data_IF_973502136316
#
_entry.id   IF_973502136316
#
_cell.length_a   1.000
_cell.length_b   1.000
_cell.length_c   1.000
_cell.angle_alpha   90.00
_cell.angle_beta   90.00
_cell.angle_gamma   90.00
#
_symmetry.space_group_name_H-M   'P 1'
#
loop_
_entity.id
_entity.type
_entity.pdbx_description
1 polymer ?
#
# COMPACT_ATOMS: atom_id res chain seq x y z
N UNK A 1 -14.35 -33.93 19.66
CA UNK A 1 -12.72 -32.97 19.87
C UNK A 1 -11.84 -32.77 18.33
N UNK A 2 -11.53 -34.00 17.86
CA UNK A 2 -10.79 -34.05 16.87
C UNK A 2 -10.67 -32.77 15.97
N UNK A 3 -11.76 -33.08 15.54
CA UNK A 3 -12.70 -32.07 14.11
C UNK A 3 -12.72 -30.77 14.56
N UNK A 4 -12.55 -30.43 15.72
CA UNK A 4 -12.60 -28.56 16.09
C UNK A 4 -11.01 -28.39 16.18
N UNK A 5 -10.48 -29.43 16.87
CA UNK A 5 -8.88 -28.91 16.46
C UNK A 5 -8.16 -29.14 15.23
N UNK A 6 -8.56 -29.69 14.40
CA UNK A 6 -8.54 -29.76 13.06
C UNK A 6 -9.04 -28.64 12.21
N UNK A 7 -9.99 -28.17 12.96
CA UNK A 7 -10.54 -26.55 12.43
C UNK A 7 -9.53 -25.15 13.08
N UNK A 8 -9.66 -25.89 14.07
CA UNK A 8 -8.35 -24.73 14.83
C UNK A 8 -7.34 -24.38 13.82
N UNK A 9 -6.70 -25.47 13.46
CA UNK A 9 -5.37 -25.34 12.61
C UNK A 9 -5.61 -24.86 11.54
N UNK A 10 -6.29 -25.61 10.88
CA UNK A 10 -7.41 -24.63 9.20
C UNK A 10 -6.93 -23.22 9.97
N UNK A 11 -7.93 -22.43 10.62
CA UNK A 11 -8.35 -20.87 10.75
C UNK A 11 -7.16 -20.50 11.10
N UNK A 12 -6.07 -20.76 11.95
CA UNK A 12 -4.80 -19.92 12.34
C UNK A 12 -3.41 -20.30 11.46
N UNK A 13 -3.18 -21.32 10.61
CA UNK A 13 -2.09 -21.40 9.41
C UNK A 13 -2.66 -21.17 8.51
N UNK A 14 -3.86 -21.20 7.53
CA UNK A 14 -4.23 -20.98 6.69
C UNK A 14 -5.17 -20.21 6.55
N UNK A 15 -6.26 -20.02 7.24
CA UNK A 15 -7.38 -18.60 6.68
C UNK A 15 -6.67 -17.67 7.37
N UNK A 16 -6.13 -17.61 8.34
CA UNK A 16 -5.75 -16.23 8.80
C UNK A 16 -4.57 -15.39 8.26
N UNK A 17 -3.69 -16.22 7.78
CA UNK A 17 -2.33 -15.59 6.90
C UNK A 17 -2.78 -15.61 5.58
N UNK A 18 -3.44 -16.42 5.33
CA UNK A 18 -4.10 -16.23 3.63
C UNK A 18 -4.70 -15.26 3.65
N UNK A 19 -5.66 -15.08 4.61
CA UNK A 19 -6.70 -13.63 4.14
C UNK A 19 -6.08 -12.20 4.88
N UNK A 20 -5.01 -12.35 5.46
CA UNK A 20 -4.12 -10.75 5.73
C UNK A 20 -3.02 -10.83 3.83
N UNK A 21 -2.13 -11.95 3.87
CA UNK A 21 -1.83 -12.02 2.35
C UNK A 21 -2.21 -11.44 1.31
N UNK A 22 -3.67 -12.25 1.56
CA UNK A 22 -4.73 -11.78 -0.03
C UNK A 22 -5.25 -10.36 0.04
N UNK A 23 -5.72 -9.73 1.10
CA UNK A 23 -5.91 -8.17 1.50
C UNK A 23 -4.87 -7.50 0.87
N UNK A 24 -3.45 -7.72 1.25
CA UNK A 24 -2.29 -7.00 0.93
C UNK A 24 -2.16 -6.88 -0.61
N UNK A 25 -1.94 -7.70 -1.06
CA UNK A 25 -2.32 -8.52 -2.81
C UNK A 25 -3.58 -7.53 -3.06
N UNK A 26 -4.68 -7.88 -2.57
CA UNK A 26 -5.78 -6.61 -3.44
C UNK A 26 -5.78 -5.48 -3.36
N UNK A 27 -5.02 -4.95 -2.46
CA UNK A 27 -4.44 -3.41 -2.17
C UNK A 27 -3.79 -2.86 -3.24
N UNK A 28 -2.76 -3.89 -3.59
CA UNK A 28 -1.86 -3.53 -4.63
C UNK A 28 -2.17 -3.47 -5.90
N UNK A 29 -3.24 -4.90 -6.07
CA UNK A 29 -3.77 -5.19 -7.41
C UNK A 29 -4.52 -3.64 -7.53
N UNK A 30 -5.86 -3.33 -6.71
CA UNK A 30 -6.27 -1.78 -6.89
C UNK A 30 -5.47 -0.40 -7.15
N UNK A 31 -4.15 -0.50 -6.64
CA UNK A 31 -3.25 0.64 -7.57
C UNK A 31 -2.64 0.58 -8.71
N UNK A 32 -2.64 -0.82 -9.31
CA UNK A 32 -2.05 -1.22 -10.53
C UNK A 32 -3.20 -1.05 -11.47
N UNK A 33 -4.35 -1.23 -11.09
CA UNK A 33 -5.73 -1.16 -11.86
C UNK A 33 -5.97 0.27 -12.32
N UNK A 34 -6.16 0.83 -11.00
CA UNK A 34 -6.88 2.58 -11.54
C UNK A 34 -5.48 3.08 -11.98
N UNK A 35 -3.93 2.51 -11.99
CA UNK A 35 -2.82 3.47 -12.87
C UNK A 35 -3.19 3.27 -14.43
N UNK A 36 -3.30 2.06 -14.03
CA UNK A 36 -3.40 1.37 -15.60
C UNK A 36 -5.00 2.05 -16.99
N UNK A 37 -6.30 1.71 -15.77
CA UNK A 37 -7.07 2.88 -16.25
C UNK A 37 -7.30 3.97 -16.89
N UNK A 38 -6.48 4.85 -16.44
CA UNK A 38 -6.47 6.47 -15.91
C UNK A 38 -5.08 6.44 -17.09
N UNK A 39 -3.85 6.17 -16.96
CA UNK A 39 -2.95 6.43 -17.91
C UNK A 39 -2.87 5.94 -19.13
N UNK A 40 -3.23 4.51 -19.02
CA UNK A 40 -3.32 3.53 -20.44
C UNK A 40 -1.99 2.97 -20.88
N UNK A 41 -1.05 3.07 -19.97
CA UNK A 41 -0.06 2.24 -19.84
C UNK A 41 0.20 1.45 -18.62
N UNK A 42 1.01 0.32 -18.26
CA UNK A 42 1.48 -0.58 -17.55
C UNK A 42 2.57 0.52 -16.76
N UNK A 43 2.27 0.47 -15.47
CA UNK A 43 3.43 1.43 -15.00
C UNK A 43 4.39 0.51 -13.91
N UNK A 44 5.49 -0.04 -14.37
CA UNK A 44 6.23 -1.19 -13.73
C UNK A 44 6.58 -0.70 -12.37
N UNK A 45 7.21 0.60 -12.04
CA UNK A 45 7.16 1.28 -11.20
C UNK A 45 6.61 1.29 -9.74
N UNK A 46 5.58 0.73 -10.25
CA UNK A 46 4.76 0.56 -8.65
C UNK A 46 5.06 0.17 -7.71
N UNK A 47 5.58 -1.28 -8.06
CA UNK A 47 6.08 -2.22 -6.88
C UNK A 47 6.75 -1.58 -6.42
N UNK A 48 7.94 -0.93 -6.74
CA UNK A 48 9.35 -0.78 -6.16
C UNK A 48 8.74 1.23 -5.43
N UNK A 49 7.70 1.46 -5.62
CA UNK A 49 7.07 2.97 -5.20
C UNK A 49 6.55 2.48 -3.53
N UNK A 50 5.64 1.00 -4.11
CA UNK A 50 5.41 0.55 -2.54
C UNK A 50 6.26 0.17 -1.70
N UNK A 51 7.19 -0.50 -2.45
CA UNK A 51 8.83 -0.87 -1.44
C UNK A 51 9.80 0.41 -1.09
N UNK A 52 9.31 1.19 -1.43
CA UNK A 52 9.82 3.03 -1.15
C UNK A 52 9.41 2.88 0.17
N UNK A 53 7.83 3.38 0.04
CA UNK A 53 6.79 3.33 1.06
C UNK A 53 7.06 2.78 2.96
N UNK A 54 7.62 1.22 2.23
CA UNK A 54 7.84 0.62 3.32
C UNK A 54 9.39 1.10 3.78
N UNK A 55 10.30 1.33 3.04
CA UNK A 55 11.60 2.03 3.72
C UNK A 55 11.58 3.22 4.40
N UNK A 56 10.78 3.78 3.80
CA UNK A 56 10.45 4.97 4.81
C UNK A 56 9.89 5.18 6.34
N UNK A 57 8.75 4.00 6.04
CA UNK A 57 8.11 3.82 7.51
C UNK A 57 9.12 2.62 8.36
N UNK A 58 10.16 2.06 7.74
CA UNK A 58 11.07 1.85 9.11
C UNK A 58 12.30 2.23 9.25
N UNK A 59 12.50 3.13 7.80
CA UNK A 59 13.80 4.18 8.86
C UNK A 59 13.10 5.46 9.62
N UNK A 60 11.54 5.99 9.62
CA UNK A 60 10.98 6.56 10.56
C UNK A 60 10.72 6.04 11.60
N UNK A 61 10.11 4.65 11.48
CA UNK A 61 10.24 3.98 12.96
C UNK A 61 11.74 3.36 14.01
N UNK A 62 12.80 3.84 13.45
CA UNK A 62 14.04 3.81 13.82
C UNK A 62 14.13 4.65 14.33
N UNK A 63 13.84 6.00 14.11
CA UNK A 63 14.21 7.69 14.15
C UNK A 63 13.31 7.46 15.49
N UNK A 64 11.83 7.19 15.52
CA UNK A 64 11.02 7.17 16.48
C UNK A 64 11.73 6.90 17.94
N UNK A 65 11.83 5.03 17.34
CA UNK A 65 12.62 4.36 18.53
C UNK A 65 13.85 5.21 19.00
N UNK A 66 14.65 5.58 18.33
CA UNK A 66 16.06 5.96 18.92
C UNK A 66 15.76 7.16 19.60
N UNK A 67 14.78 8.63 19.49
CA UNK A 67 14.21 9.00 20.62
C UNK A 67 13.59 9.02 21.68
N UNK A 68 13.38 7.51 21.96
CA UNK A 68 12.36 6.82 23.05
C UNK A 68 10.61 6.82 22.89
N UNK A 69 10.45 7.74 21.83
CA UNK A 69 9.09 8.10 21.82
C UNK A 69 7.91 6.58 21.62
N UNK A 70 7.73 6.41 22.56
CA UNK A 70 6.61 5.08 22.39
C UNK A 70 5.35 5.55 22.80
N UNK A 71 3.97 5.09 22.26
CA UNK A 71 2.58 5.25 23.54
C UNK A 71 2.02 3.87 23.20
N UNK A 72 2.21 3.71 24.66
CA UNK A 72 1.67 2.19 24.99
C UNK A 72 0.43 2.08 25.07
N UNK A 73 -0.76 1.64 24.04
CA UNK A 73 -0.53 0.46 23.99
C UNK A 73 -0.12 0.24 22.53
N UNK A 74 0.20 1.15 21.39
CA UNK A 74 -0.18 1.43 19.96
C UNK A 74 1.37 0.78 19.77
N UNK A 75 1.54 -0.05 18.40
CA UNK A 75 2.94 -0.15 17.67
C UNK A 75 3.11 1.50 16.99
N UNK A 76 4.50 1.68 17.29
CA UNK A 76 5.35 2.85 16.78
C UNK A 76 5.27 3.08 14.99
N UNK A 77 5.01 2.20 14.57
CA UNK A 77 4.86 2.08 13.27
C UNK A 77 3.68 2.77 13.00
N UNK A 78 2.37 3.10 13.72
CA UNK A 78 1.21 3.88 13.51
C UNK A 78 1.34 5.19 13.47
N UNK A 79 2.57 5.51 14.51
CA UNK A 79 3.06 7.09 14.35
C UNK A 79 4.13 7.09 13.07
N UNK A 80 4.58 6.37 12.40
CA UNK A 80 5.49 6.62 11.22
C UNK A 80 5.09 6.56 10.24
N UNK A 81 3.52 6.01 10.33
CA UNK A 81 2.83 6.07 8.39
C UNK A 81 2.28 7.24 8.60
N UNK A 82 2.16 8.60 8.99
CA UNK A 82 1.69 10.06 8.81
C UNK A 82 2.81 10.25 7.84
N UNK A 83 3.60 10.21 8.39
CA UNK A 83 4.90 10.96 7.95
C UNK A 83 5.66 10.14 6.75
N UNK A 84 5.46 8.94 6.42
CA UNK A 84 6.20 8.09 5.71
C UNK A 84 4.95 8.47 4.40
N UNK A 85 4.04 8.41 4.35
CA UNK A 85 3.15 8.56 3.56
C UNK A 85 2.97 10.10 2.67
N UNK A 86 3.66 10.81 3.49
CA UNK A 86 4.07 12.48 3.26
C UNK A 86 5.27 12.31 2.60
N UNK A 87 6.08 11.67 2.83
CA UNK A 87 7.67 11.71 2.12
C UNK A 87 7.05 10.71 0.72
N UNK A 88 6.58 9.89 0.96
CA UNK A 88 6.09 8.53 -0.47
C UNK A 88 5.39 9.56 -1.14
N UNK A 89 4.76 10.48 -0.88
CA UNK A 89 3.96 11.06 -2.24
C UNK A 89 4.55 12.38 -2.63
N UNK A 90 5.17 13.06 -2.03
CA UNK A 90 6.42 13.87 -2.66
C UNK A 90 7.73 13.33 -3.21
N UNK A 91 8.04 11.59 -3.22
CA UNK A 91 9.03 11.36 -3.83
C UNK A 91 8.26 11.00 -4.95
N UNK A 92 6.92 10.75 -4.98
CA UNK A 92 6.07 10.05 -6.53
C UNK A 92 6.24 10.95 -6.98
N UNK A 93 5.65 12.32 -6.05
CA UNK A 93 5.06 13.88 -7.07
C UNK A 93 6.69 14.12 -7.95
N UNK A 94 7.53 13.85 -6.74
CA UNK A 94 8.72 13.91 -7.99
C UNK A 94 9.29 13.50 -9.07
N UNK A 95 9.29 12.25 -9.07
CA UNK A 95 9.13 11.44 -10.27
C UNK A 95 8.28 11.03 -11.13
N UNK A 96 6.68 11.64 -11.21
CA UNK A 96 5.54 12.16 -11.97
C UNK A 96 6.39 13.28 -12.68
N UNK A 97 6.49 14.38 -12.01
CA UNK A 97 7.03 15.98 -12.50
C UNK A 97 8.68 15.99 -13.39
N UNK A 98 9.53 15.03 -12.83
CA UNK A 98 10.52 14.97 -13.88
C UNK A 98 10.59 13.91 -14.88
N UNK A 99 10.28 12.61 -14.68
CA UNK A 99 10.22 11.49 -15.80
C UNK A 99 9.02 11.30 -16.39
N UNK A 100 7.75 11.75 -15.97
CA UNK A 100 6.68 11.09 -16.90
C UNK A 100 6.17 12.28 -17.44
N UNK A 101 5.94 13.70 -16.85
CA UNK A 101 5.18 14.82 -17.49
C UNK A 101 5.99 15.33 -18.19
N UNK A 102 7.28 15.49 -18.69
CA UNK A 102 8.61 15.83 -19.77
C UNK A 102 8.31 14.53 -21.22
N UNK A 103 7.72 13.25 -20.86
CA UNK A 103 6.97 12.30 -22.05
C UNK A 103 5.30 12.62 -22.11
N UNK A 104 4.70 12.90 -21.01
CA UNK A 104 3.03 13.33 -21.42
C UNK A 104 3.02 15.04 -22.15
N UNK A 105 3.66 15.53 -22.33
CA UNK A 105 3.96 16.85 -22.79
C UNK A 105 4.35 16.78 -24.47
N UNK A 106 5.07 16.03 -24.81
CA UNK A 106 5.53 15.53 -26.43
C UNK A 106 4.39 14.85 -26.91
N UNK A 107 3.24 14.55 -26.26
CA UNK A 107 2.43 13.10 -26.84
C UNK A 107 3.51 12.17 -27.13
N UNK A 108 4.14 11.03 -25.99
CA UNK A 108 5.12 10.40 -26.63
C UNK A 108 4.40 9.20 -26.87
N UNK A 109 4.51 8.03 -27.39
CA UNK A 109 3.80 6.88 -27.65
C UNK A 109 3.92 6.26 -26.29
N UNK A 110 2.72 5.46 -25.97
CA UNK A 110 2.67 4.29 -24.68
C UNK A 110 3.75 3.66 -24.06
N UNK A 111 4.55 3.43 -25.40
CA UNK A 111 5.95 1.96 -25.07
C UNK A 111 6.88 2.94 -24.51
N UNK A 112 6.79 4.47 -24.77
CA UNK A 112 7.95 5.28 -24.30
C UNK A 112 7.41 5.32 -22.57
N UNK A 113 6.71 5.79 -22.33
CA UNK A 113 5.65 5.70 -20.78
C UNK A 113 6.61 4.43 -20.09
N UNK A 114 6.69 3.20 -21.31
CA UNK A 114 6.85 2.08 -20.33
C UNK A 114 8.18 1.60 -20.44
N UNK A 115 9.00 2.41 -20.99
CA UNK A 115 10.60 2.05 -21.21
C UNK A 115 10.98 2.98 -19.71
N UNK A 116 9.78 4.09 -19.93
CA UNK A 116 10.46 4.96 -18.77
C UNK A 116 10.36 4.63 -17.13
N UNK A 117 9.03 4.13 -16.74
CA UNK A 117 8.37 3.29 -16.03
C UNK A 117 9.32 2.29 -15.45
N UNK A 118 9.84 1.40 -16.42
CA UNK A 118 11.25 -0.01 -15.96
C UNK A 118 12.47 1.25 -15.52
N UNK A 119 13.15 2.01 -16.48
CA UNK A 119 13.79 3.38 -15.65
C UNK A 119 14.42 3.47 -14.33
N UNK A 120 12.81 4.05 -13.95
CA UNK A 120 12.31 4.45 -12.35
C UNK A 120 12.26 3.59 -11.62
N UNK A 121 11.92 2.02 -11.79
CA UNK A 121 11.77 0.71 -11.30
C UNK A 121 13.79 0.24 -10.66
N UNK A 122 14.15 0.92 -10.90
CA UNK A 122 15.62 0.13 -11.18
C UNK A 122 16.13 1.77 -10.69
N UNK A 123 15.77 2.59 -10.93
CA UNK A 123 16.36 3.77 -10.16
C UNK A 123 15.62 3.61 -8.77
N UNK A 124 14.38 3.24 -8.61
CA UNK A 124 14.05 3.33 -7.29
C UNK A 124 14.81 2.11 -6.35
N UNK A 125 14.88 1.03 -6.64
CA UNK A 125 15.26 -0.13 -6.62
C UNK A 125 16.52 -0.32 -5.69
N UNK A 126 17.30 0.42 -6.65
CA UNK A 126 19.30 0.96 -5.88
C UNK A 126 18.59 1.55 -5.20
N UNK A 127 17.78 3.20 -5.07
CA UNK A 127 17.51 3.93 -4.07
C UNK A 127 17.72 3.07 -2.77
N UNK A 128 16.60 2.65 -2.90
CA UNK A 128 16.48 1.54 -1.62
C UNK A 128 17.65 1.16 -0.86
N UNK A 129 17.98 -0.04 -1.96
CA UNK A 129 19.15 -0.84 -1.41
C UNK A 129 20.47 -0.24 -1.03
N UNK A 130 21.25 1.07 -1.11
CA UNK A 130 21.85 2.38 -0.82
C UNK A 130 21.60 2.79 0.30
N UNK A 131 19.94 2.99 0.88
CA UNK A 131 19.81 3.80 2.19
C UNK A 131 19.45 2.56 3.19
N UNK A 132 19.03 1.10 3.25
CA UNK A 132 18.80 0.46 4.36
C UNK A 132 19.73 -1.24 3.85
N UNK A 133 20.23 -1.35 2.58
CA UNK A 133 21.09 -2.49 2.54
C UNK A 133 20.36 -3.17 1.79
N UNK A 134 21.09 -4.61 1.32
CA UNK A 134 20.70 -5.51 0.52
C UNK A 134 19.57 -6.55 1.23
N UNK A 135 19.98 -6.38 3.01
CA UNK A 135 19.40 -7.51 3.76
C UNK A 135 17.77 -7.23 3.47
N UNK A 136 16.99 -8.18 3.92
CA UNK A 136 15.78 -7.76 4.20
C UNK A 136 15.41 -7.50 5.57
N UNK A 137 14.98 -6.49 6.26
CA UNK A 137 14.52 -5.91 6.97
C UNK A 137 13.08 -6.15 7.14
N UNK A 138 12.96 -6.40 9.05
CA UNK A 138 11.79 -6.55 9.74
C UNK A 138 11.59 -5.52 10.85
N UNK A 139 10.34 -4.75 10.82
CA UNK A 139 10.15 -4.41 12.21
C UNK A 139 10.05 -5.15 13.38
N UNK A 140 10.77 -5.23 14.44
CA UNK A 140 10.27 -5.72 16.10
C UNK A 140 10.31 -4.44 16.65
N UNK A 141 9.10 -4.38 15.99
CA UNK A 141 7.97 -3.53 17.79
C UNK A 141 7.29 -4.74 18.81
N UNK A 142 7.98 -6.15 18.90
CA UNK A 142 7.54 -6.91 19.55
C UNK A 142 5.93 -7.80 19.25
N UNK A 143 5.70 -9.25 19.39
CA UNK A 143 5.25 -9.74 18.59
C UNK A 143 3.98 -9.30 19.86
N UNK A 144 2.58 -8.72 19.55
CA UNK A 144 1.58 -7.75 20.29
C UNK A 144 0.39 -9.26 19.74
N UNK A 145 -0.12 -9.44 20.64
CA UNK A 145 -1.38 -10.65 20.26
C UNK A 145 -2.79 -10.26 21.11
N UNK A 146 -3.86 -10.23 19.70
CA UNK A 146 -5.13 -9.62 20.47
C UNK A 146 -5.66 -10.88 21.33
N UNK A 147 -5.79 -12.30 20.50
CA UNK A 147 -5.66 -13.58 21.12
C UNK A 147 -4.48 -14.53 21.12
N UNK A 148 -4.17 -14.46 22.08
CA UNK A 148 -2.93 -15.71 22.55
C UNK A 148 -3.39 -16.90 22.19
N UNK A 149 -3.27 -17.69 21.98
CA UNK A 149 -3.23 -19.31 21.64
C UNK A 149 -3.01 -20.04 23.33
N UNK A 150 -2.60 -19.34 23.89
CA UNK A 150 -2.54 -20.00 25.78
C UNK A 150 -3.98 -19.01 26.14
N UNK A 151 -4.44 -18.06 25.97
CA UNK A 151 -5.88 -17.77 26.59
C UNK A 151 -6.67 -18.50 25.95
N UNK A 152 -6.73 -18.40 25.00
CA UNK A 152 -7.64 -19.30 24.05
C UNK A 152 -7.76 -20.94 24.06
N UNK A 153 -7.39 -21.45 24.64
CA UNK A 153 -6.64 -22.52 25.24
C UNK A 153 -7.65 -22.80 26.50
N UNK A 154 -6.98 -22.02 27.53
CA UNK A 154 -7.57 -22.10 29.06
C UNK A 154 -8.81 -21.75 28.64
N UNK A 155 -9.60 -20.74 27.53
CA UNK A 155 -10.82 -20.78 27.97
C UNK A 155 -11.82 -21.56 27.16
N UNK A 156 -11.35 -22.51 26.49
CA UNK A 156 -12.24 -23.42 25.50
C UNK A 156 -11.33 -24.95 25.20
N UNK A 157 -10.33 -24.91 26.83
CA UNK A 157 -10.18 -26.50 26.98
C UNK A 157 -9.79 -27.49 25.55
N UNK A 158 -9.33 -26.77 24.45
CA UNK A 158 -8.76 -27.37 23.74
C UNK A 158 -7.20 -27.88 23.38
N UNK A 159 -6.81 -28.74 22.88
CA UNK A 159 -5.68 -28.72 22.87
C UNK A 159 -4.68 -27.87 21.53
N UNK A 160 -5.26 -27.34 20.87
CA UNK A 160 -4.90 -26.35 19.66
C UNK A 160 -5.75 -25.06 20.09
N UNK A 161 -4.64 -23.60 19.91
CA UNK A 161 -5.60 -22.64 20.03
C UNK A 161 -5.76 -21.72 18.78
N UNK A 162 -5.88 -20.78 18.71
CA UNK A 162 -6.49 -19.80 17.41
C UNK A 162 -5.20 -18.36 18.18
N UNK A 163 -4.18 -17.76 17.52
CA UNK A 163 -3.53 -16.89 18.06
C UNK A 163 -3.87 -15.88 16.80
N UNK A 164 -4.14 -14.64 17.03
CA UNK A 164 -4.28 -13.53 16.18
C UNK A 164 -3.62 -12.62 16.61
N UNK A 165 -2.48 -11.99 15.80
CA UNK A 165 -1.09 -10.99 16.33
C UNK A 165 -2.14 -9.64 15.72
N UNK A 166 -1.80 -8.37 16.35
CA UNK A 166 -2.48 -7.22 16.47
C UNK A 166 -1.96 -6.98 14.87
N UNK A 167 -0.99 -7.00 14.74
CA UNK A 167 -0.53 -6.90 13.05
C UNK A 167 -1.64 -7.09 11.91
N UNK A 168 -1.76 -8.27 12.00
CA UNK A 168 -2.59 -9.07 11.16
C UNK A 168 -3.84 -8.30 11.10
N UNK A 169 -4.85 -8.53 12.16
CA UNK A 169 -6.13 -7.21 12.35
C UNK A 169 -5.78 -6.00 11.81
N UNK A 170 -5.21 -5.61 12.12
CA UNK A 170 -4.32 -3.92 11.51
C UNK A 170 -5.06 -3.81 10.05
N UNK A 171 -3.94 -4.93 9.23
CA UNK A 171 -3.49 -4.98 8.16
C UNK A 171 -5.35 -5.10 7.57
N UNK A 172 -6.30 -6.28 7.85
CA UNK A 172 -7.11 -6.62 7.35
C UNK A 172 -8.57 -5.63 7.47
N UNK A 173 -8.67 -4.41 8.92
CA UNK A 173 -9.21 -3.41 8.79
C UNK A 173 -9.10 -2.50 8.10
N UNK A 174 -7.48 -2.01 8.46
CA UNK A 174 -7.11 -0.80 7.07
C UNK A 174 -7.37 -1.12 5.79
N UNK A 175 -7.36 -2.67 4.98
CA UNK A 175 -7.56 -2.92 3.95
C UNK A 175 -8.88 -2.99 3.35
N UNK A 176 -9.53 -3.24 4.22
CA UNK A 176 -11.34 -3.46 4.07
C UNK A 176 -11.67 -1.52 4.27
N UNK A 177 -11.08 -0.68 4.89
CA UNK A 177 -11.44 0.36 5.19
C UNK A 177 -10.78 1.43 3.76
N UNK A 178 -9.64 0.98 3.59
CA UNK A 178 -9.03 1.69 2.21
C UNK A 178 -10.29 1.33 0.82
N UNK A 179 -10.10 0.19 0.65
CA UNK A 179 -11.35 -0.18 -0.40
C UNK A 179 -12.62 0.30 -0.76
N UNK A 180 -13.37 0.46 0.84
CA UNK A 180 -14.39 0.89 0.86
C UNK A 180 -14.25 2.82 0.57
N UNK A 181 -13.25 3.30 0.93
CA UNK A 181 -12.99 4.85 1.07
C UNK A 181 -12.68 4.97 -0.53
N UNK A 182 -11.93 3.86 -1.17
CA UNK A 182 -11.97 4.26 -2.46
C UNK A 182 -12.61 4.16 -3.65
N UNK A 183 -13.81 3.17 -3.69
CA UNK A 183 -14.94 3.28 -3.69
C UNK A 183 -16.10 4.39 -3.55
N UNK A 184 -16.15 4.61 -2.14
CA UNK A 184 -16.68 5.84 -2.09
C UNK A 184 -16.00 7.34 -2.95
N UNK A 185 -14.56 7.47 -2.82
CA UNK A 185 -14.03 8.34 -3.77
C UNK A 185 -14.64 8.39 -5.21
N UNK A 186 -13.99 7.14 -5.62
CA UNK A 186 -14.65 6.78 -7.16
C UNK A 186 -16.09 7.27 -7.27
N UNK A 187 -16.84 7.10 -6.52
CA UNK A 187 -18.58 6.73 -6.78
C UNK A 187 -19.28 8.36 -6.65
N UNK A 188 -18.46 9.26 -5.65
CA UNK A 188 -19.24 9.94 -4.79
C UNK A 188 -18.77 12.05 -5.28
N UNK A 189 -17.03 11.40 -5.09
CA UNK A 189 -16.67 12.67 -5.75
C UNK A 189 -16.14 13.32 -7.05
N UNK A 190 -16.14 14.21 -7.46
CA UNK A 190 -16.28 15.43 -8.49
C UNK A 190 -15.01 14.70 -9.07
N UNK A 191 -14.03 14.71 -8.50
CA UNK A 191 -12.55 14.17 -8.95
C UNK A 191 -12.48 12.56 -9.23
N UNK A 192 -13.05 11.81 -8.85
CA UNK A 192 -13.31 10.15 -9.01
C UNK A 192 -14.45 9.97 -10.05
N UNK A 193 -15.53 11.07 -10.67
CA UNK A 193 -15.77 11.04 -11.37
C UNK A 193 -15.47 11.46 -12.61
N UNK A 194 -14.17 12.56 -12.81
CA UNK A 194 -13.41 13.03 -13.96
C UNK A 194 -12.67 11.97 -14.02
N UNK A 195 -11.93 10.98 -13.18
CA UNK A 195 -11.20 10.06 -13.52
C UNK A 195 -11.65 8.96 -14.45
N UNK A 196 -12.99 8.31 -14.24
CA UNK A 196 -13.75 7.69 -14.43
C UNK A 196 -13.90 8.32 -16.33
N UNK A 197 -14.57 9.24 -16.22
CA UNK A 197 -15.27 10.14 -17.69
C UNK A 197 -13.49 10.23 -18.33
N UNK A 198 -12.11 10.52 -17.88
CA UNK A 198 -11.29 10.31 -18.24
C UNK A 198 -10.74 9.11 -19.02
N UNK A 199 -10.85 7.75 -17.99
CA UNK A 199 -11.27 6.94 -18.49
C UNK A 199 -11.66 6.01 -19.23
N UNK A 200 -12.90 6.47 -19.56
CA UNK A 200 -13.49 5.83 -20.55
C UNK A 200 -13.33 6.83 -22.23
N UNK A 201 -13.32 7.75 -22.68
CA UNK A 201 -12.97 9.34 -23.59
C UNK A 201 -12.04 10.27 -23.01
N UNK A 202 -10.23 9.97 -23.10
CA UNK A 202 -9.84 11.16 -22.93
C UNK A 202 -10.18 12.27 -23.88
N UNK A 203 -10.83 12.16 -25.12
CA UNK A 203 -10.70 13.34 -26.08
C UNK A 203 -12.09 13.73 -25.37
N UNK A 204 -13.04 13.30 -25.31
CA UNK A 204 -14.33 13.64 -24.65
C UNK A 204 -14.36 14.59 -23.33
N UNK A 205 -13.25 13.78 -22.49
CA UNK A 205 -13.07 14.81 -21.23
C UNK A 205 -12.50 15.78 -21.51
N UNK A 206 -11.53 15.89 -22.39
CA UNK A 206 -10.84 17.36 -23.12
C UNK A 206 -11.71 18.16 -22.94
N UNK A 207 -12.59 17.78 -23.95
CA UNK A 207 -13.71 19.04 -24.47
C UNK A 207 -14.91 19.46 -23.15
N UNK A 208 -14.77 18.39 -21.97
CA UNK A 208 -15.61 18.57 -21.30
C UNK A 208 -15.02 19.91 -20.15
N UNK A 209 -13.91 19.86 -20.60
CA UNK A 209 -13.29 21.08 -19.08
C UNK A 209 -12.11 20.36 -18.49
N UNK A 210 -12.41 19.22 -18.60
CA UNK A 210 -11.47 17.94 -17.14
C UNK A 210 -9.69 18.44 -17.61
N UNK A 211 -9.36 18.63 -17.19
CA UNK A 211 -7.82 18.89 -17.06
C UNK A 211 -6.95 18.13 -16.69
N UNK A 212 -6.45 17.00 -17.74
CA UNK A 212 -5.18 15.83 -17.28
C UNK A 212 -4.54 15.71 -15.93
N UNK A 213 -4.07 16.97 -16.18
CA UNK A 213 -3.01 17.02 -15.03
C UNK A 213 -3.36 16.87 -13.09
N UNK A 214 -4.30 17.68 -13.20
CA UNK A 214 -5.45 17.29 -12.03
C UNK A 214 -5.51 15.61 -12.12
N UNK A 215 -6.41 14.99 -12.97
CA UNK A 215 -6.58 13.56 -12.67
C UNK A 215 -5.42 13.06 -12.46
N UNK A 216 -4.38 13.41 -13.07
CA UNK A 216 -3.15 12.52 -13.05
C UNK A 216 -2.34 12.31 -11.37
N UNK A 217 -2.29 13.62 -10.97
CA UNK A 217 -2.37 14.30 -9.70
C UNK A 217 -2.95 13.48 -8.41
N UNK A 218 -4.23 13.79 -8.67
CA UNK A 218 -4.90 12.55 -7.85
C UNK A 218 -4.81 11.02 -7.71
N UNK A 219 -4.53 10.80 -8.88
CA UNK A 219 -4.60 9.28 -9.49
C UNK A 219 -2.87 8.77 -8.65
N UNK A 220 -1.94 10.00 -8.78
CA UNK A 220 -0.58 9.05 -8.32
C UNK A 220 -0.84 9.64 -6.79
N UNK A 221 -1.51 10.08 -6.48
CA UNK A 221 -1.58 10.63 -4.75
C UNK A 221 -2.33 9.66 -4.04
N UNK A 222 -3.61 8.86 -4.85
CA UNK A 222 -4.20 7.95 -3.95
C UNK A 222 -3.80 6.50 -4.09
N UNK A 223 -2.90 6.34 -5.30
CA UNK A 223 -1.94 5.29 -4.96
C UNK A 223 -1.03 5.57 -4.13
N UNK A 224 -0.23 6.50 -3.83
CA UNK A 224 1.07 6.46 -3.15
C UNK A 224 0.50 6.15 -1.49
N UNK A 225 -0.89 6.65 -1.43
CA UNK A 225 -1.46 6.18 0.05
C UNK A 225 -1.54 4.74 0.17
N UNK A 226 -2.03 4.06 -0.72
CA UNK A 226 -2.11 2.50 -0.65
C UNK A 226 -1.01 2.02 -0.58
N UNK A 227 0.12 2.45 -1.45
CA UNK A 227 1.48 1.98 -0.66
C UNK A 227 2.21 1.64 0.44
N UNK A 228 1.38 3.14 0.87
CA UNK A 228 2.14 3.49 2.35
C UNK A 228 1.69 2.34 3.64
N UNK A 229 0.45 2.28 3.16
CA UNK A 229 -0.42 1.36 4.22
C UNK A 229 -0.50 -0.45 3.96
N UNK A 230 0.23 -0.73 3.02
CA UNK A 230 0.36 -2.05 2.32
C UNK A 230 1.41 -3.25 3.78
N UNK A 231 2.06 -1.93 4.06
CA UNK A 231 3.39 -2.00 4.95
C UNK A 231 3.05 -1.72 6.84
N UNK A 232 2.07 -1.33 7.04
CA UNK A 232 1.83 -1.45 8.54
C UNK A 232 2.04 -2.94 9.21
N UNK A 233 2.79 -4.18 8.47
CA UNK A 233 2.65 -5.66 9.19
C UNK A 233 3.85 -5.97 9.70
#
# INVERSE_FOLDING_TARGET
>A
MEIINAFALIINYIIIPGLTYGCQLALGALGVTIIYTVLRFSNFAHGELMSFGAMTSILITWIISYFGISIFPLPTVILALPISILITISYCLLIDKYCFQYHREKNSKNVISLIVSIGVMFFTSGLIRVLIGPNDRTINDGERFIISARKFKEITGLTEGISLKLSQSITIIVSIIAVVLLFWFLNKTKTGKSMRAYSDNKDLALLSGIKTENVIFYTCLLYTSDAADEFSC
#
